data_IF_453048832010
#
_entry.id   IF_453048832010
#
_cell.length_a   1.000
_cell.length_b   1.000
_cell.length_c   1.000
_cell.angle_alpha   90.00
_cell.angle_beta   90.00
_cell.angle_gamma   90.00
#
_symmetry.space_group_name_H-M   'P 1'
#
loop_
_entity.id
_entity.type
_entity.pdbx_description
1 polymer ?
#
# COMPACT_ATOMS: atom_id res chain seq x y z
N UNK A 1 -2.76 6.67 18.73
CA UNK A 1 -3.97 6.22 19.22
C UNK A 1 -4.38 4.90 20.01
N UNK A 2 -5.75 4.69 20.09
CA UNK A 2 -6.92 3.78 21.21
C UNK A 2 -7.19 3.36 20.07
N UNK A 3 -7.90 2.36 19.57
CA UNK A 3 -9.12 1.75 18.92
C UNK A 3 -9.87 0.54 19.62
N UNK A 4 -10.87 1.14 19.54
CA UNK A 4 -11.73 0.64 20.38
C UNK A 4 -12.98 -0.48 19.79
N UNK A 5 -13.63 -1.41 20.38
CA UNK A 5 -14.30 -1.95 19.82
C UNK A 5 -15.74 -1.48 19.88
N UNK A 6 -16.20 -0.40 20.53
CA UNK A 6 -17.60 0.00 20.69
C UNK A 6 -17.27 1.76 21.14
N UNK A 7 -18.39 2.28 20.95
CA UNK A 7 -18.27 3.74 22.02
C UNK A 7 -18.54 4.05 23.51
N UNK A 8 -19.03 2.48 24.04
CA UNK A 8 -19.49 2.54 25.66
C UNK A 8 -17.61 2.22 25.90
N UNK A 9 -16.58 1.45 25.23
CA UNK A 9 -15.53 1.15 25.58
C UNK A 9 -14.56 2.36 25.39
N UNK A 10 -14.97 2.87 24.14
CA UNK A 10 -14.56 4.41 24.28
C UNK A 10 -14.32 4.81 25.15
N UNK A 11 -15.53 5.45 25.85
CA UNK A 11 -16.35 6.45 26.79
C UNK A 11 -14.89 5.95 28.24
N UNK A 12 -15.53 4.48 28.44
CA UNK A 12 -14.44 4.12 29.75
C UNK A 12 -12.99 3.91 29.28
N UNK A 13 -12.42 3.79 28.31
CA UNK A 13 -10.71 4.01 28.14
C UNK A 13 -10.75 5.44 28.43
N UNK A 14 -11.37 6.18 27.48
CA UNK A 14 -11.23 7.90 28.12
C UNK A 14 -11.37 7.87 29.81
N UNK A 15 -12.21 7.64 30.27
CA UNK A 15 -12.33 8.31 31.57
C UNK A 15 -10.78 7.29 32.45
N UNK A 16 -10.63 5.96 32.42
CA UNK A 16 -9.57 5.54 32.72
C UNK A 16 -7.80 6.36 32.94
N UNK A 17 -7.85 6.57 30.95
CA UNK A 17 -6.63 7.59 30.44
C UNK A 17 -6.64 8.39 31.35
N UNK A 18 -7.75 9.04 31.30
CA UNK A 18 -7.78 10.82 31.94
C UNK A 18 -7.65 10.88 33.50
N UNK A 19 -8.12 9.44 34.17
CA UNK A 19 -7.47 9.39 35.71
C UNK A 19 -6.15 9.26 35.85
N UNK A 20 -5.60 8.29 35.12
CA UNK A 20 -4.07 7.87 35.25
C UNK A 20 -3.18 9.15 34.77
N UNK A 21 -4.12 9.96 34.13
CA UNK A 21 -3.33 11.06 33.61
C UNK A 21 -2.81 12.23 34.41
N UNK A 22 -4.44 12.26 35.44
CA UNK A 22 -4.66 13.36 36.44
C UNK A 22 -3.48 12.97 37.74
N UNK A 23 -3.33 11.57 38.12
CA UNK A 23 -2.69 10.49 38.69
C UNK A 23 -1.04 11.49 38.45
N UNK A 24 -0.74 11.48 37.21
CA UNK A 24 0.68 11.80 36.99
C UNK A 24 0.76 13.44 36.81
N UNK A 25 -0.27 13.92 37.11
CA UNK A 25 -0.35 15.74 37.28
C UNK A 25 -0.45 16.50 35.62
N UNK A 26 -1.10 15.43 34.80
CA UNK A 26 -1.31 15.78 33.02
C UNK A 26 -0.36 16.68 32.26
N UNK A 27 0.40 15.68 31.78
CA UNK A 27 1.80 15.91 31.50
C UNK A 27 1.23 16.25 29.91
N UNK A 28 0.24 15.42 29.39
CA UNK A 28 -0.94 16.16 28.14
C UNK A 28 -2.09 15.40 28.17
N UNK A 29 -2.99 15.56 27.51
CA UNK A 29 -4.86 15.44 27.35
C UNK A 29 -4.81 14.15 26.52
N UNK A 30 -6.20 13.46 26.74
CA UNK A 30 -6.51 13.06 26.09
C UNK A 30 -7.62 13.23 25.29
N UNK A 31 -8.07 12.44 23.96
CA UNK A 31 -9.46 13.17 23.40
C UNK A 31 -10.05 11.66 22.87
N UNK A 32 -11.60 12.08 22.70
CA UNK A 32 -12.32 10.99 22.26
C UNK A 32 -13.15 10.97 21.26
N UNK A 33 -13.17 10.03 19.98
CA UNK A 33 -13.71 10.45 18.95
C UNK A 33 -14.98 9.45 18.42
N UNK A 34 -16.03 9.87 18.22
CA UNK A 34 -17.35 8.54 18.13
C UNK A 34 -18.12 9.53 17.75
N UNK A 35 -19.20 8.88 16.89
CA UNK A 35 -20.75 9.72 15.99
C UNK A 35 -21.73 9.02 17.22
N UNK A 36 -22.84 9.78 16.69
CA UNK A 36 -23.90 10.23 17.50
C UNK A 36 -24.02 9.73 19.33
N UNK A 37 -25.07 9.29 19.89
CA UNK A 37 -25.03 9.63 21.16
C UNK A 37 -25.06 8.24 21.44
N UNK A 38 -24.30 7.79 22.87
CA UNK A 38 -24.62 6.69 23.73
C UNK A 38 -24.96 6.52 25.04
N UNK A 39 -25.39 5.91 25.36
CA UNK A 39 -25.87 5.56 27.05
C UNK A 39 -24.67 4.78 27.25
N UNK A 40 -24.33 5.12 28.52
CA UNK A 40 -23.05 3.85 29.12
C UNK A 40 -23.86 4.21 31.37
N UNK A 41 -24.21 3.66 31.69
CA UNK A 41 -24.34 3.59 32.78
C UNK A 41 -25.17 4.06 33.24
N UNK A 42 -26.61 4.37 32.28
CA UNK A 42 -27.96 5.40 32.75
C UNK A 42 -27.47 6.65 32.53
N UNK A 43 -26.25 7.20 31.55
CA UNK A 43 -26.05 8.27 31.55
C UNK A 43 -26.14 8.07 29.83
N UNK A 44 -26.32 9.28 28.99
CA UNK A 44 -26.35 9.50 27.53
C UNK A 44 -25.15 10.79 27.02
N UNK A 45 -24.14 9.71 26.52
CA UNK A 45 -22.66 10.66 26.25
C UNK A 45 -22.87 11.27 24.08
N UNK A 46 -22.32 12.28 24.32
CA UNK A 46 -22.27 12.56 23.13
C UNK A 46 -20.24 12.95 23.35
N UNK A 47 -19.99 12.80 21.75
CA UNK A 47 -18.26 13.16 21.62
C UNK A 47 -18.16 14.51 22.30
N UNK A 48 -18.87 15.55 22.20
CA UNK A 48 -18.71 16.74 22.72
C UNK A 48 -18.93 17.12 24.42
N UNK A 49 -19.74 16.58 25.27
CA UNK A 49 -19.67 16.17 26.42
C UNK A 49 -18.71 15.58 27.00
N UNK A 50 -18.15 14.47 26.48
CA UNK A 50 -17.16 14.05 26.62
C UNK A 50 -15.73 15.08 26.45
N UNK A 51 -15.31 15.14 25.50
CA UNK A 51 -14.02 16.14 25.34
C UNK A 51 -14.41 17.41 25.49
N UNK A 52 -15.72 18.18 25.80
CA UNK A 52 -15.42 19.46 26.10
C UNK A 52 -15.70 20.79 24.86
N UNK A 53 -15.73 20.06 24.01
CA UNK A 53 -15.68 20.94 22.43
C UNK A 53 -16.26 20.15 21.41
N UNK A 54 -16.44 21.02 20.63
CA UNK A 54 -17.47 20.49 19.45
C UNK A 54 -16.68 19.22 18.39
N UNK A 55 -17.33 18.57 17.93
CA UNK A 55 -16.80 17.69 17.17
C UNK A 55 -16.27 18.11 15.76
N UNK A 56 -16.47 19.05 15.50
CA UNK A 56 -15.78 20.02 14.23
C UNK A 56 -14.17 20.07 14.55
N UNK A 57 -14.54 20.24 15.88
CA UNK A 57 -12.92 21.21 16.51
C UNK A 57 -12.10 19.51 17.02
N UNK A 58 -12.42 18.43 16.99
CA UNK A 58 -11.52 17.33 17.86
C UNK A 58 -10.00 17.13 16.88
N UNK A 59 -10.30 16.93 15.40
CA UNK A 59 -9.16 17.06 14.51
C UNK A 59 -8.00 17.65 14.73
N UNK A 60 -8.27 19.41 15.13
CA UNK A 60 -7.32 20.63 15.36
C UNK A 60 -7.19 20.73 16.51
N UNK A 61 -8.12 20.67 17.45
CA UNK A 61 -7.02 19.66 18.74
C UNK A 61 -6.39 18.82 19.31
N UNK A 62 -6.36 17.92 18.11
CA UNK A 62 -5.14 16.96 18.44
C UNK A 62 -4.61 16.96 17.60
N UNK A 63 -4.23 17.90 16.66
CA UNK A 63 -3.22 18.46 16.28
C UNK A 63 -1.94 18.87 17.09
N UNK A 64 -3.02 19.93 18.35
CA UNK A 64 -2.08 20.95 19.01
C UNK A 64 -1.16 19.69 19.92
N UNK A 65 0.12 20.66 20.55
CA UNK A 65 0.83 19.75 21.55
C UNK A 65 0.44 19.20 23.06
N UNK A 66 -0.74 20.23 23.22
CA UNK A 66 -1.81 19.35 24.44
C UNK A 66 -2.05 18.17 24.70
N UNK A 67 -2.61 17.84 23.29
CA UNK A 67 -3.27 16.13 22.93
C UNK A 67 -2.73 14.95 22.53
N UNK A 68 -1.92 14.34 22.57
CA UNK A 68 -1.22 12.91 22.89
C UNK A 68 -2.31 11.90 22.60
N UNK A 69 -3.12 11.86 23.02
CA UNK A 69 -3.90 10.64 23.18
C UNK A 69 -5.31 10.74 21.78
N UNK A 70 -5.38 10.32 21.06
CA UNK A 70 -7.05 9.83 20.83
C UNK A 70 -7.13 8.50 20.56
N UNK A 71 -8.60 8.64 21.09
CA UNK A 71 -9.44 7.43 21.56
C UNK A 71 -10.42 7.27 20.45
N UNK A 72 -10.84 6.14 19.50
CA UNK A 72 -11.33 6.00 18.97
C UNK A 72 -12.62 4.45 18.53
N UNK A 73 -13.87 4.58 18.72
CA UNK A 73 -14.13 3.85 18.46
C UNK A 73 -14.72 3.10 17.50
N UNK A 74 -15.24 4.13 15.93
CA UNK A 74 -15.67 3.90 14.69
C UNK A 74 -14.99 4.79 14.29
N UNK A 75 -15.30 6.55 14.37
CA UNK A 75 -14.64 7.52 13.90
C UNK A 75 -13.06 7.96 13.86
N UNK A 76 -13.11 8.46 12.44
CA UNK A 76 -11.05 8.29 12.27
C UNK A 76 -10.64 7.01 12.19
N UNK A 77 -11.39 6.17 11.90
CA UNK A 77 -10.72 4.73 11.36
C UNK A 77 -10.26 4.94 9.59
N UNK A 78 -11.55 5.59 8.71
CA UNK A 78 -11.61 6.09 7.37
C UNK A 78 -11.20 7.10 7.19
N UNK A 79 -10.35 8.03 6.47
CA UNK A 79 -10.33 9.31 5.77
C UNK A 79 -9.94 10.22 6.78
N UNK A 80 -9.05 10.13 8.20
CA UNK A 80 -8.77 11.01 9.08
C UNK A 80 -6.79 10.57 8.90
N UNK A 81 -6.45 11.78 8.76
CA UNK A 81 -4.70 12.01 8.43
C UNK A 81 -4.41 13.04 9.27
N UNK A 82 -3.34 12.55 10.34
CA UNK A 82 -2.33 13.10 11.18
C UNK A 82 -1.13 12.35 11.26
N UNK A 83 0.36 13.20 10.44
CA UNK A 83 1.29 12.39 10.61
C UNK A 83 2.02 12.32 11.26
N UNK A 84 1.72 12.96 12.61
CA UNK A 84 2.48 12.62 13.71
C UNK A 84 2.48 11.30 14.66
N UNK A 85 1.42 10.82 14.33
CA UNK A 85 0.76 9.60 14.37
C UNK A 85 1.99 8.31 14.57
N UNK A 86 2.71 7.95 16.05
CA UNK A 86 3.16 6.89 15.85
C UNK A 86 2.79 5.60 16.48
N UNK A 87 2.16 5.96 17.25
CA UNK A 87 1.52 4.24 18.41
C UNK A 87 0.35 4.34 17.92
N UNK A 88 -0.16 2.98 17.97
CA UNK A 88 -1.64 2.60 17.72
C UNK A 88 -1.64 1.25 18.85
N UNK A 89 -3.04 1.45 19.83
CA UNK A 89 -3.30 0.35 21.17
C UNK A 89 -4.59 0.03 20.33
N UNK A 90 -4.79 -1.41 20.17
CA UNK A 90 -6.20 -2.09 19.42
C UNK A 90 -6.47 -2.75 20.45
N UNK A 91 -7.94 -2.37 20.45
CA UNK A 91 -8.83 -3.38 21.43
C UNK A 91 -9.88 -3.11 20.22
N UNK A 92 -9.81 -3.69 19.40
CA UNK A 92 -10.63 -3.99 18.07
C UNK A 92 -10.42 -5.32 17.15
N UNK A 93 -11.59 -6.45 16.77
CA UNK A 93 -11.56 -6.81 15.66
C UNK A 93 -10.50 -6.14 14.32
N UNK A 94 -9.89 -6.55 14.20
CA UNK A 94 -9.64 -5.91 12.54
C UNK A 94 -9.58 -7.23 11.64
N UNK A 95 -10.66 -6.78 10.61
CA UNK A 95 -10.18 -8.02 9.54
C UNK A 95 -10.48 -6.99 8.25
N UNK A 96 -10.01 -7.95 6.58
CA UNK A 96 -10.13 -7.26 5.94
C UNK A 96 -9.04 -6.00 5.54
N UNK A 97 -10.23 -5.36 4.80
CA UNK A 97 -9.53 -3.98 4.49
C UNK A 97 -9.68 -2.97 5.45
N UNK A 98 -10.44 -3.27 6.91
CA UNK A 98 -10.42 -2.38 7.85
C UNK A 98 -9.23 -2.60 8.26
N UNK A 99 -8.45 -3.56 8.47
CA UNK A 99 -7.26 -4.41 9.40
C UNK A 99 -6.08 -2.99 8.38
N UNK A 100 -6.11 -3.34 7.23
CA UNK A 100 -5.03 -2.48 6.25
C UNK A 100 -5.08 -1.26 6.56
N UNK A 101 -6.52 -0.97 5.86
CA UNK A 101 -6.78 1.22 6.08
C UNK A 101 -6.26 1.05 7.75
N UNK A 102 -6.22 0.72 8.71
CA UNK A 102 -6.29 0.89 10.66
C UNK A 102 -4.95 1.44 10.48
N UNK A 103 -4.06 0.34 10.35
CA UNK A 103 -2.76 0.31 10.73
C UNK A 103 -1.68 0.60 9.75
N UNK A 104 -2.13 0.85 8.55
CA UNK A 104 -1.41 1.96 7.07
C UNK A 104 -1.35 3.12 7.65
N UNK A 105 -2.01 3.51 8.85
CA UNK A 105 -1.88 5.31 9.16
C UNK A 105 -0.96 5.36 9.71
N UNK A 106 -0.13 4.18 10.82
CA UNK A 106 1.37 4.43 10.92
C UNK A 106 2.28 4.82 10.03
N UNK A 107 1.86 4.45 9.23
CA UNK A 107 2.96 4.31 8.48
C UNK A 107 3.45 5.94 7.27
N UNK A 108 2.72 7.07 7.96
CA UNK A 108 2.68 8.12 7.28
C UNK A 108 4.09 9.14 7.70
N UNK A 109 5.02 9.02 6.63
CA UNK A 109 5.89 9.04 6.91
C UNK A 109 6.01 10.99 7.13
N UNK A 110 6.93 11.65 8.45
CA UNK A 110 7.00 13.12 9.40
C UNK A 110 8.48 13.05 9.90
N UNK A 111 8.93 13.36 8.87
CA UNK A 111 10.57 13.59 8.69
C UNK A 111 10.78 14.77 9.68
N UNK A 112 9.72 15.91 9.57
CA UNK A 112 10.09 17.57 9.65
C UNK A 112 9.60 17.63 11.28
N UNK A 113 9.05 15.89 12.06
CA UNK A 113 9.13 15.63 13.65
C UNK A 113 9.49 15.03 14.04
N UNK A 114 11.14 14.39 13.22
CA UNK A 114 11.62 13.37 13.20
C UNK A 114 10.81 11.84 13.78
N UNK A 115 9.85 12.02 13.44
CA UNK A 115 9.48 10.81 13.39
C UNK A 115 9.99 9.47 12.24
N UNK A 116 10.72 8.32 12.82
CA UNK A 116 11.11 7.36 12.14
C UNK A 116 10.34 5.87 12.05
N UNK A 117 10.56 5.28 11.42
CA UNK A 117 10.30 4.11 11.37
C UNK A 117 9.62 3.13 12.56
N UNK A 118 11.14 3.06 12.79
CA UNK A 118 11.60 2.31 14.95
C UNK A 118 10.85 2.77 15.86
N UNK A 119 9.81 4.06 15.24
CA UNK A 119 8.86 4.65 16.17
C UNK A 119 7.85 4.10 16.20
N UNK A 120 7.30 3.70 15.65
CA UNK A 120 6.38 3.03 15.04
C UNK A 120 5.47 1.60 16.12
N UNK A 121 4.76 1.29 16.40
CA UNK A 121 4.38 0.43 17.80
C UNK A 121 2.58 0.30 17.45
N UNK A 122 2.89 -1.18 17.79
CA UNK A 122 1.32 -1.79 17.44
C UNK A 122 1.27 -2.72 18.90
N UNK A 123 0.15 -2.15 19.75
CA UNK A 123 -0.06 -3.30 20.43
C UNK A 123 -1.44 -3.64 20.75
N UNK A 124 -1.63 -4.97 19.97
CA UNK A 124 -2.92 -5.29 19.82
C UNK A 124 -3.60 -6.63 21.03
N UNK A 125 -4.64 -5.96 21.59
CA UNK A 125 -5.10 -7.07 22.39
C UNK A 125 -6.31 -8.04 21.68
N UNK A 126 -6.46 -7.96 20.83
CA UNK A 126 -7.60 -8.78 20.62
C UNK A 126 -7.75 -9.54 19.28
N UNK A 127 -6.17 -8.81 18.00
CA UNK A 127 -6.66 -10.15 17.07
C UNK A 127 -5.30 -10.88 17.24
N UNK A 128 -5.10 -12.19 16.45
CA UNK A 128 -3.87 -12.87 16.92
C UNK A 128 -3.24 -12.32 15.41
N UNK A 129 -2.07 -12.98 15.54
CA UNK A 129 -1.08 -12.45 14.30
C UNK A 129 -1.64 -13.29 13.22
N UNK A 130 -2.27 -14.28 13.09
CA UNK A 130 -2.60 -14.71 11.73
C UNK A 130 -3.89 -14.24 11.53
N UNK A 131 -4.82 -13.69 12.43
CA UNK A 131 -5.97 -12.95 11.44
C UNK A 131 -5.25 -11.33 11.14
N UNK A 132 -4.59 -10.89 11.49
CA UNK A 132 -3.98 -9.77 10.97
C UNK A 132 -3.14 -10.35 9.94
N UNK A 133 -2.51 -11.29 9.83
CA UNK A 133 -1.47 -12.17 8.27
C UNK A 133 -2.79 -11.80 7.48
N UNK A 134 -4.06 -12.92 7.93
CA UNK A 134 -4.68 -12.73 6.97
C UNK A 134 -5.69 -12.13 6.22
N UNK A 135 -5.75 -10.85 7.31
CA UNK A 135 -6.33 -9.02 6.83
C UNK A 135 -5.54 -8.55 5.63
N UNK A 136 -3.83 -8.68 5.66
CA UNK A 136 -3.18 -8.21 5.29
C UNK A 136 -2.50 -8.98 4.01
N UNK A 137 -2.66 -9.78 3.65
CA UNK A 137 -2.22 -11.38 2.38
C UNK A 137 -3.37 -10.88 1.21
N UNK A 138 -4.27 -10.58 1.41
CA UNK A 138 -5.08 -9.56 -0.24
C UNK A 138 -4.52 -8.50 -0.66
N UNK A 139 -3.62 -7.78 0.16
CA UNK A 139 -4.00 -6.17 -0.30
C UNK A 139 -2.08 -6.11 0.00
N UNK A 140 -1.54 -7.10 0.87
CA UNK A 140 -0.36 -7.44 0.68
C UNK A 140 0.02 -8.52 -0.91
N UNK A 141 -0.56 -7.46 -1.99
CA UNK A 141 0.14 -7.87 -3.52
C UNK A 141 1.78 -7.89 -2.78
N UNK A 142 2.23 -9.25 -2.03
CA UNK A 142 3.80 -9.28 -2.66
C UNK A 142 4.05 -8.71 -4.06
N UNK A 143 4.21 -7.96 -4.21
CA UNK A 143 5.45 -7.74 -5.43
C UNK A 143 6.56 -8.21 -4.44
N UNK A 144 6.71 -9.74 -3.84
CA UNK A 144 7.67 -10.77 -3.83
C UNK A 144 7.80 -11.13 -5.28
N UNK A 145 9.00 -11.46 -5.75
CA UNK A 145 9.35 -11.62 -7.01
C UNK A 145 9.05 -13.03 -6.84
N UNK A 146 8.33 -13.82 -7.43
CA UNK A 146 7.65 -15.05 -7.74
C UNK A 146 7.86 -16.35 -7.19
N UNK A 147 9.74 -15.83 -6.60
CA UNK A 147 10.79 -17.44 -6.43
C UNK A 147 11.16 -16.95 -5.39
N UNK A 148 11.32 -17.86 -4.30
CA UNK A 148 12.39 -16.84 -2.93
C UNK A 148 13.70 -16.17 -4.52
N UNK A 149 13.92 -14.89 -3.66
CA UNK A 149 14.80 -14.33 -4.63
C UNK A 149 16.23 -15.06 -4.66
N UNK A 150 15.92 -15.21 -5.96
CA UNK A 150 17.11 -16.38 -6.63
C UNK A 150 18.42 -15.58 -5.89
N UNK A 151 19.59 -15.81 -5.48
CA UNK A 151 20.86 -14.36 -5.36
C UNK A 151 20.91 -14.46 -6.21
N UNK A 152 21.26 -15.16 -6.95
CA UNK A 152 21.55 -15.16 -8.32
C UNK A 152 21.47 -14.45 -9.47
N UNK A 153 19.95 -13.99 -9.07
CA UNK A 153 19.27 -12.47 -9.58
C UNK A 153 20.13 -10.97 -9.80
N UNK A 154 20.73 -11.19 -8.50
CA UNK A 154 21.50 -10.02 -8.40
C UNK A 154 22.91 -10.51 -8.46
N UNK A 155 23.39 -11.60 -8.58
CA UNK A 155 24.51 -11.59 -10.17
C UNK A 155 24.59 -11.92 -10.99
N UNK A 156 23.43 -11.95 -11.85
CA UNK A 156 22.97 -11.89 -13.10
C UNK A 156 22.69 -10.17 -13.48
N UNK A 157 22.01 -9.05 -12.72
CA UNK A 157 21.88 -8.32 -12.73
C UNK A 157 23.34 -7.60 -12.58
N UNK A 158 24.05 -7.81 -11.89
CA UNK A 158 25.67 -7.09 -11.62
C UNK A 158 26.46 -7.67 -13.25
N UNK A 159 26.21 -8.80 -13.36
CA UNK A 159 27.30 -9.36 -14.99
C UNK A 159 26.66 -8.28 -15.79
N UNK A 160 25.27 -8.27 -15.69
CA UNK A 160 24.53 -7.53 -16.88
C UNK A 160 25.08 -6.22 -17.16
N UNK A 161 24.94 -5.23 -16.27
CA UNK A 161 25.42 -4.34 -15.83
C UNK A 161 27.38 -4.11 -16.14
N UNK A 162 28.12 -4.87 -15.61
CA UNK A 162 29.22 -5.08 -15.82
C UNK A 162 29.87 -4.61 -17.69
N UNK A 163 28.93 -5.72 -18.12
CA UNK A 163 29.33 -6.12 -19.18
C UNK A 163 28.95 -4.52 -19.98
N UNK A 164 27.85 -3.81 -19.82
CA UNK A 164 27.90 -2.60 -20.53
C UNK A 164 28.85 -1.40 -20.21
N UNK A 165 30.00 -1.56 -19.11
CA UNK A 165 31.19 -1.04 -18.65
C UNK A 165 30.32 0.52 -18.79
N UNK A 166 29.36 0.78 -17.97
CA UNK A 166 29.38 2.20 -17.55
C UNK A 166 30.40 2.65 -16.04
N UNK A 167 30.39 1.72 -15.63
CA UNK A 167 31.42 1.74 -14.34
C UNK A 167 32.74 0.86 -13.81
N UNK A 168 34.06 1.28 -13.32
CA UNK A 168 34.71 0.28 -13.49
C UNK A 168 34.74 -0.33 -11.64
N UNK A 169 35.04 -1.56 -11.89
CA UNK A 169 35.32 -2.10 -10.07
C UNK A 169 35.93 -1.17 -9.45
N UNK A 170 37.28 -0.88 -9.94
CA UNK A 170 37.90 0.10 -8.92
C UNK A 170 37.42 1.43 -9.02
N UNK A 171 36.60 2.14 -8.83
CA UNK A 171 35.80 3.18 -9.11
C UNK A 171 34.77 3.37 -7.91
N UNK A 172 34.36 1.98 -8.09
CA UNK A 172 33.22 1.52 -7.07
C UNK A 172 33.74 1.64 -6.01
N UNK A 173 34.99 0.93 -5.60
CA UNK A 173 35.80 0.60 -4.60
C UNK A 173 36.07 1.55 -3.72
N UNK A 174 36.74 2.71 -4.42
CA UNK A 174 37.74 3.77 -4.29
C UNK A 174 36.24 4.99 -3.90
N UNK A 175 35.06 4.83 -4.54
CA UNK A 175 33.73 5.65 -3.94
C UNK A 175 33.74 5.22 -2.95
N UNK A 176 33.60 4.05 -2.66
CA UNK A 176 33.14 3.01 -1.13
C UNK A 176 33.54 3.56 0.32
N UNK A 177 35.26 3.45 -0.50
CA UNK A 177 36.53 3.57 0.76
C UNK A 177 36.03 5.11 1.07
N UNK A 178 36.09 6.11 0.01
CA UNK A 178 35.91 7.43 0.40
C UNK A 178 34.82 7.95 1.20
N UNK A 179 33.36 7.28 0.55
CA UNK A 179 31.90 7.46 1.14
C UNK A 179 32.33 7.18 2.66
N UNK A 180 32.66 5.35 3.52
CA UNK A 180 32.74 5.41 4.68
C UNK A 180 33.64 6.14 5.58
N UNK A 181 34.91 6.73 4.97
CA UNK A 181 35.92 7.88 5.66
C UNK A 181 35.34 9.16 5.93
N UNK A 182 34.38 9.51 5.50
CA UNK A 182 33.38 10.49 5.77
C UNK A 182 33.99 11.87 4.70
N UNK A 183 34.50 11.23 3.66
CA UNK A 183 34.79 12.90 2.91
C UNK A 183 33.72 13.68 2.17
N UNK A 184 34.16 14.48 2.05
CA UNK A 184 33.00 15.43 1.50
C UNK A 184 32.23 15.16 0.06
N UNK A 185 30.99 15.21 -0.30
CA UNK A 185 30.46 15.01 -1.20
C UNK A 185 30.67 15.80 -2.58
N UNK A 186 32.04 16.69 -2.63
CA UNK A 186 32.77 17.22 -3.85
C UNK A 186 34.14 16.68 -4.04
N UNK A 187 34.14 15.69 -3.21
CA UNK A 187 35.40 13.99 -3.65
C UNK A 187 35.01 13.28 -4.35
N UNK A 188 33.82 12.78 -3.95
CA UNK A 188 32.58 11.75 -4.06
C UNK A 188 32.12 11.66 -5.39
N UNK A 189 31.44 13.29 -5.85
CA UNK A 189 30.70 13.61 -7.28
C UNK A 189 31.67 12.83 -8.07
N UNK A 190 33.12 13.46 -8.35
CA UNK A 190 34.08 13.21 -9.75
C UNK A 190 34.13 11.99 -9.94
N UNK A 191 34.23 10.71 -9.01
CA UNK A 191 34.15 9.17 -9.08
C UNK A 191 32.66 8.98 -9.84
N UNK A 192 31.50 9.69 -9.65
CA UNK A 192 30.05 9.49 -10.05
C UNK A 192 30.07 9.86 -11.51
N UNK A 193 31.05 11.15 -11.52
CA UNK A 193 30.53 12.03 -12.33
C UNK A 193 31.31 11.57 -14.21
N UNK A 194 32.49 10.41 -13.52
CA UNK A 194 33.55 9.92 -14.67
C UNK A 194 31.94 8.71 -15.20
N UNK A 195 31.41 7.79 -14.32
CA UNK A 195 30.68 6.71 -14.68
C UNK A 195 29.25 7.43 -15.76
N UNK A 196 28.83 8.37 -14.75
CA UNK A 196 27.88 9.27 -15.47
C UNK A 196 27.81 9.59 -16.78
N UNK A 197 29.34 10.09 -17.16
CA UNK A 197 29.48 10.89 -18.40
C UNK A 197 29.82 9.86 -19.11
N UNK A 198 30.54 8.61 -19.12
CA UNK A 198 30.43 7.39 -19.87
C UNK A 198 28.85 6.89 -20.15
N UNK A 199 28.16 7.01 -19.31
CA UNK A 199 26.29 6.72 -19.96
C UNK A 199 26.03 7.66 -20.74
N UNK A 200 26.39 8.65 -20.08
CA UNK A 200 25.54 9.82 -20.82
C UNK A 200 26.22 10.17 -22.27
N UNK A 201 27.37 10.13 -22.57
CA UNK A 201 28.05 10.77 -23.08
C UNK A 201 28.72 9.60 -24.31
N UNK A 202 29.87 9.12 -23.35
CA UNK A 202 31.55 8.54 -23.91
C UNK A 202 30.62 7.00 -24.57
N UNK A 203 29.78 6.19 -24.13
CA UNK A 203 29.81 5.03 -24.60
C UNK A 203 28.20 5.18 -25.72
N UNK A 204 27.95 6.32 -26.34
CA UNK A 204 27.24 6.51 -27.36
C UNK A 204 25.91 5.95 -27.27
N UNK A 205 25.34 5.05 -26.17
CA UNK A 205 24.01 4.25 -25.99
C UNK A 205 23.61 4.17 -26.42
N UNK A 206 22.30 3.30 -27.62
CA UNK A 206 21.02 3.53 -27.95
C UNK A 206 20.12 3.91 -26.88
N UNK A 207 18.71 4.96 -27.11
CA UNK A 207 17.95 5.10 -26.20
C UNK A 207 17.70 4.10 -25.14
N UNK A 208 17.65 3.20 -26.14
CA UNK A 208 16.70 1.55 -25.79
C UNK A 208 17.98 0.97 -24.33
N UNK A 209 18.88 0.94 -24.81
CA UNK A 209 20.02 0.37 -23.94
C UNK A 209 20.27 1.38 -22.75
N UNK A 210 20.45 2.44 -22.94
CA UNK A 210 19.91 3.59 -22.04
C UNK A 210 19.10 3.18 -20.65
N UNK A 211 17.70 3.38 -21.39
CA UNK A 211 16.92 2.73 -20.53
C UNK A 211 17.02 1.40 -19.83
N UNK A 212 17.03 0.56 -20.66
CA UNK A 212 17.80 -0.98 -19.84
C UNK A 212 18.82 -0.97 -18.76
N UNK A 213 19.97 -0.40 -19.05
CA UNK A 213 20.46 -0.31 -17.71
C UNK A 213 20.13 0.89 -16.96
N UNK A 214 19.51 1.89 -17.11
CA UNK A 214 19.00 2.59 -15.91
C UNK A 214 18.12 1.43 -15.24
N UNK A 215 17.02 0.39 -16.05
CA UNK A 215 15.69 -0.04 -15.00
C UNK A 215 16.92 -1.15 -14.52
N UNK A 216 18.01 -1.89 -15.04
CA UNK A 216 18.55 -2.56 -14.21
C UNK A 216 19.31 -2.38 -12.74
N UNK A 217 20.15 -1.35 -12.83
CA UNK A 217 20.74 -0.78 -12.08
C UNK A 217 19.76 -0.08 -10.59
N UNK A 218 18.11 0.48 -11.03
CA UNK A 218 17.26 0.68 -10.16
C UNK A 218 16.57 -0.90 -9.47
N UNK A 219 16.53 -1.91 -10.38
CA UNK A 219 16.07 -3.34 -10.10
C UNK A 219 17.45 -3.55 -9.02
N UNK A 220 18.37 -3.44 -8.81
CA UNK A 220 19.71 -4.06 -7.95
C UNK A 220 19.27 -3.36 -7.04
N UNK A 221 19.41 -2.02 -7.02
CA UNK A 221 19.42 -1.26 -5.85
C UNK A 221 18.24 -1.59 -4.89
N UNK A 222 16.77 -1.88 -5.23
CA UNK A 222 15.71 -2.09 -3.93
C UNK A 222 15.68 -3.69 -4.48
N UNK A 223 16.13 -4.47 -4.46
CA UNK A 223 16.49 -5.76 -4.58
C UNK A 223 17.33 -6.04 -3.56
N UNK A 224 18.58 -5.64 -3.65
CA UNK A 224 19.48 -5.51 -2.27
C UNK A 224 18.82 -4.65 -1.41
N UNK A 225 18.06 -3.86 -1.43
CA UNK A 225 17.77 -3.22 0.06
C UNK A 225 17.06 -3.93 0.65
N UNK A 226 16.28 -4.76 -0.53
CA UNK A 226 14.87 -5.50 0.45
C UNK A 226 15.70 -7.19 1.28
N UNK A 227 16.81 -7.34 0.59
CA UNK A 227 17.36 -8.20 0.77
C UNK A 227 18.18 -8.53 1.60
N UNK A 228 18.92 -6.80 1.94
CA UNK A 228 20.19 -6.98 2.78
C UNK A 228 19.39 -6.68 4.92
N UNK A 229 17.97 -7.05 4.78
CA UNK A 229 17.93 -7.03 6.23
C UNK A 229 17.01 -8.07 6.37
N UNK A 230 17.28 -9.21 5.65
CA UNK A 230 17.01 -10.75 5.78
C UNK A 230 17.88 -11.87 5.09
N UNK A 231 19.05 -11.44 4.90
CA UNK A 231 20.24 -12.21 4.37
C UNK A 231 20.79 -12.90 5.74
N UNK A 232 21.15 -13.67 5.47
CA UNK A 232 22.28 -14.68 7.22
C UNK A 232 23.83 -14.44 6.58
N UNK A 233 24.23 -13.19 6.04
CA UNK A 233 25.44 -13.50 5.63
C UNK A 233 25.84 -11.90 4.49
N UNK A 234 26.29 -11.15 4.45
CA UNK A 234 26.64 -9.75 3.91
C UNK A 234 27.37 -10.16 2.71
N UNK A 235 27.42 -9.86 1.80
CA UNK A 235 27.89 -9.93 0.58
C UNK A 235 28.76 -8.40 -0.04
N UNK A 236 30.04 -8.35 0.56
CA UNK A 236 30.64 -7.01 -0.01
C UNK A 236 30.34 -6.53 -0.97
N UNK A 237 30.80 -7.09 -1.92
CA UNK A 237 30.64 -6.64 -3.50
C UNK A 237 29.22 -6.21 -3.93
N UNK A 238 28.24 -6.83 -3.47
CA UNK A 238 27.04 -6.18 -3.68
C UNK A 238 26.82 -4.85 -2.59
N UNK A 239 27.17 -4.66 -1.51
CA UNK A 239 27.04 -3.79 -0.67
C UNK A 239 27.87 -2.21 -1.66
N UNK A 240 29.19 -2.40 -1.92
CA UNK A 240 29.90 -1.57 -2.32
C UNK A 240 28.96 -1.64 -3.45
N UNK A 241 28.86 -2.44 -4.62
CA UNK A 241 27.75 -1.85 -5.83
C UNK A 241 26.63 -1.03 -5.36
N UNK A 242 25.93 -1.45 -4.29
CA UNK A 242 24.76 -0.90 -3.84
C UNK A 242 24.77 0.95 -3.63
N UNK A 243 25.38 1.16 -2.79
CA UNK A 243 26.18 2.28 -2.42
C UNK A 243 26.81 3.15 -3.78
N UNK A 244 27.30 2.93 -4.18
CA UNK A 244 27.83 3.63 -6.05
C UNK A 244 26.52 3.40 -6.66
N UNK A 245 25.51 2.78 -6.94
CA UNK A 245 24.31 2.83 -8.04
C UNK A 245 23.41 3.95 -7.29
N UNK A 246 23.11 3.83 -6.01
CA UNK A 246 22.56 5.17 -5.46
C UNK A 246 22.59 6.25 -5.63
N UNK A 247 23.87 6.79 -6.00
CA UNK A 247 24.79 7.80 -6.40
C UNK A 247 24.52 8.36 -8.08
N UNK A 248 24.72 7.11 -8.72
CA UNK A 248 24.73 6.88 -9.92
C UNK A 248 23.79 7.49 -10.54
N UNK A 249 22.47 6.41 -9.85
CA UNK A 249 21.34 6.68 -11.19
C UNK A 249 20.75 8.12 -11.07
N UNK A 250 21.09 8.66 -10.16
CA UNK A 250 20.44 10.04 -10.32
C UNK A 250 20.89 11.21 -11.70
N UNK A 251 22.46 10.79 -11.81
CA UNK A 251 22.87 11.19 -12.98
C UNK A 251 23.11 11.08 -14.15
N UNK A 252 21.87 9.62 -14.42
CA UNK A 252 21.36 9.17 -15.54
C UNK A 252 20.38 9.46 -16.25
N UNK A 253 20.53 9.89 -17.88
CA UNK A 253 19.96 10.92 -18.42
C UNK A 253 19.97 10.05 -19.31
N UNK A 254 17.99 9.95 -19.83
CA UNK A 254 17.45 9.06 -20.53
C UNK A 254 16.25 9.51 -21.11
N UNK A 255 16.15 9.62 -22.45
CA UNK A 255 14.88 10.20 -23.38
C UNK A 255 13.59 8.92 -23.20
N UNK A 256 12.49 9.36 -22.21
CA UNK A 256 11.14 8.43 -22.09
C UNK A 256 10.55 9.27 -21.92
N UNK A 257 9.15 9.90 -22.55
CA UNK A 257 8.19 9.96 -21.96
C UNK A 257 7.43 9.11 -21.07
N UNK A 258 7.82 7.62 -20.94
CA UNK A 258 6.97 6.95 -20.05
C UNK A 258 7.98 7.01 -18.81
N UNK A 259 9.20 7.64 -18.53
CA UNK A 259 10.24 7.99 -17.30
C UNK A 259 9.06 8.77 -16.19
N UNK A 260 8.71 9.68 -16.47
CA UNK A 260 7.79 10.57 -15.40
C UNK A 260 6.98 10.27 -14.62
N UNK A 261 6.29 8.76 -14.92
CA UNK A 261 5.72 7.54 -14.25
C UNK A 261 6.83 7.40 -12.69
N UNK A 262 8.08 6.89 -13.24
CA UNK A 262 8.84 5.96 -12.26
C UNK A 262 9.93 7.31 -11.80
N UNK A 263 9.81 8.08 -12.02
CA UNK A 263 10.68 9.50 -11.14
C UNK A 263 10.09 9.49 -10.45
N UNK A 264 8.75 10.14 -10.21
CA UNK A 264 7.67 9.91 -9.03
C UNK A 264 7.91 8.82 -8.43
N UNK A 265 8.36 7.48 -8.47
CA UNK A 265 8.39 6.71 -7.01
C UNK A 265 10.14 6.45 -6.43
N UNK A 266 10.49 7.00 -7.09
CA UNK A 266 12.48 7.17 -6.46
C UNK A 266 12.40 8.38 -5.91
N UNK A 267 11.20 9.63 -5.78
CA UNK A 267 11.66 10.57 -4.30
C UNK A 267 10.70 9.74 -3.22
N UNK A 268 10.37 8.54 -2.90
CA UNK A 268 9.83 8.21 -1.99
C UNK A 268 10.46 7.06 -1.04
N UNK A 269 11.87 6.73 -1.92
CA UNK A 269 12.96 5.88 -1.10
C UNK A 269 13.72 6.77 -0.15
N UNK A 270 13.15 7.67 0.57
CA UNK A 270 14.30 7.91 1.64
C UNK A 270 15.49 7.49 2.20
N UNK A 271 16.70 8.07 2.24
CA UNK A 271 17.94 7.60 2.32
C UNK A 271 18.25 7.48 4.03
N UNK A 272 17.94 6.55 4.76
CA UNK A 272 18.13 6.37 5.96
C UNK A 272 18.10 5.39 6.34
N UNK A 273 19.29 4.50 6.52
CA UNK A 273 19.08 3.31 6.96
C UNK A 273 20.80 2.73 6.87
N UNK A 274 21.90 2.89 8.11
CA UNK A 274 22.12 1.62 8.71
C UNK A 274 23.69 2.43 9.72
N UNK A 275 23.35 1.46 10.76
CA UNK A 275 24.12 2.19 12.37
C UNK A 275 23.23 1.28 13.18
N UNK A 276 23.38 -0.10 13.38
CA UNK A 276 23.39 -0.99 14.33
C UNK A 276 22.91 -0.97 15.78
N UNK A 277 21.92 -1.46 16.65
CA UNK A 277 22.02 -2.13 17.59
C UNK A 277 20.94 -2.43 18.27
N UNK A 278 19.98 -3.15 18.35
CA UNK A 278 18.98 -3.43 19.87
C UNK A 278 18.15 -5.19 19.37
N UNK A 279 19.60 -5.59 20.57
CA UNK A 279 19.09 -6.27 21.55
C UNK A 279 17.29 -7.02 21.69
N UNK A 280 16.43 -7.71 20.62
CA UNK A 280 15.41 -8.51 21.26
C UNK A 280 14.60 -8.21 21.73
N UNK A 281 13.01 -8.16 20.60
CA UNK A 281 11.80 -8.74 21.35
C UNK A 281 10.88 -9.06 19.72
N UNK A 282 11.05 -10.23 19.28
CA UNK A 282 10.20 -10.51 17.88
C UNK A 282 9.29 -11.53 17.86
N UNK A 283 8.37 -11.92 17.96
CA UNK A 283 7.33 -12.67 17.26
C UNK A 283 7.55 -12.07 15.67
N UNK A 284 7.49 -12.75 14.12
CA UNK A 284 7.52 -12.70 13.42
C UNK A 284 6.37 -13.28 12.81
N UNK A 285 5.52 -12.51 12.61
CA UNK A 285 3.99 -12.79 11.32
C UNK A 285 4.55 -13.39 10.40
N UNK A 286 5.05 -15.23 10.27
CA UNK A 286 5.28 -15.55 8.66
C UNK A 286 3.73 -15.65 8.04
N UNK A 287 3.52 -15.20 6.78
CA UNK A 287 2.44 -15.08 6.16
C UNK A 287 2.16 -16.64 5.24
N UNK A 288 1.27 -17.30 5.19
CA UNK A 288 0.93 -18.18 4.80
C UNK A 288 1.01 -17.96 2.67
N UNK A 289 2.37 -19.17 1.91
CA UNK A 289 2.37 -19.13 0.80
C UNK A 289 1.41 -19.88 0.00
N UNK A 290 0.76 -19.88 0.62
CA UNK A 290 -0.37 -20.79 -0.41
C UNK A 290 -0.98 -20.20 -1.57
N UNK A 291 -0.92 -20.79 -2.69
CA UNK A 291 -1.28 -20.61 -3.83
C UNK A 291 -2.52 -19.95 -4.02
N UNK A 292 -2.61 -18.85 -4.70
CA UNK A 292 -4.22 -18.34 -5.82
C UNK A 292 -3.84 -18.30 -6.49
N UNK A 293 -3.69 -19.02 -7.59
CA UNK A 293 -3.81 -19.14 -9.02
C UNK A 293 -4.77 -17.94 -9.87
N UNK A 294 -3.82 -16.97 -10.25
CA UNK A 294 -4.20 -16.08 -11.30
C UNK A 294 -3.40 -15.97 -12.44
N UNK A 295 -3.66 -16.03 -13.42
CA UNK A 295 -2.87 -16.02 -14.77
C UNK A 295 -1.51 -15.13 -14.61
N UNK A 296 -0.57 -15.38 -14.64
CA UNK A 296 0.50 -14.41 -15.39
C UNK A 296 0.30 -13.52 -16.31
N UNK A 297 0.46 -11.92 -15.94
CA UNK A 297 1.37 -11.16 -17.26
C UNK A 297 2.01 -11.25 -17.13
N UNK A 298 2.71 -12.12 -18.02
CA UNK A 298 3.76 -12.60 -18.73
C UNK A 298 4.92 -12.40 -18.09
N UNK A 299 5.64 -13.40 -17.40
CA UNK A 299 6.87 -13.43 -16.81
C UNK A 299 8.74 -12.89 -17.71
N UNK A 300 8.33 -12.78 -18.78
CA UNK A 300 9.39 -12.37 -19.53
C UNK A 300 10.52 -10.98 -18.92
N UNK A 301 11.70 -11.14 -19.21
CA UNK A 301 12.33 -10.01 -19.23
C UNK A 301 12.06 -8.87 -20.01
N UNK A 302 11.51 -7.77 -19.21
CA UNK A 302 10.93 -6.71 -20.25
C UNK A 302 12.29 -5.74 -20.67
N UNK A 303 12.90 -6.23 -22.27
CA UNK A 303 13.69 -5.47 -22.77
C UNK A 303 12.94 -4.77 -23.81
N UNK A 304 12.92 -3.36 -24.35
CA UNK A 304 12.96 -2.35 -24.92
C UNK A 304 12.48 -3.09 -26.16
N UNK A 305 12.57 -4.17 -26.59
CA UNK A 305 12.04 -4.96 -27.74
C UNK A 305 11.30 -6.39 -27.52
N UNK A 306 10.16 -5.54 -27.24
CA UNK A 306 8.57 -6.91 -27.18
C UNK A 306 7.57 -5.98 -27.82
N UNK A 307 6.78 -7.32 -29.05
CA UNK A 307 6.01 -7.16 -29.85
C UNK A 307 4.63 -6.41 -28.96
N UNK A 308 3.77 -5.79 -30.09
CA UNK A 308 2.45 -5.33 -30.19
C UNK A 308 1.39 -5.87 -29.01
N UNK A 309 1.42 -4.79 -27.81
CA UNK A 309 0.13 -4.95 -27.09
C UNK A 309 -1.12 -5.31 -27.49
N UNK A 310 -1.52 -6.29 -27.76
CA UNK A 310 -2.99 -6.11 -27.69
C UNK A 310 -3.63 -6.40 -26.21
N UNK A 311 -4.70 -5.31 -26.72
CA UNK A 311 -5.35 -4.54 -25.54
C UNK A 311 -6.45 -5.54 -24.88
N UNK A 312 -6.92 -5.92 -24.02
CA UNK A 312 -7.57 -6.65 -23.15
C UNK A 312 -9.41 -5.98 -23.38
N UNK A 313 -9.88 -6.74 -24.01
CA UNK A 313 -11.58 -6.46 -23.73
C UNK A 313 -12.08 -5.66 -22.25
N UNK A 314 -11.63 -6.64 -21.42
CA UNK A 314 -12.13 -6.81 -19.87
C UNK A 314 -11.25 -5.13 -19.61
N UNK A 315 -10.37 -4.50 -20.02
CA UNK A 315 -9.62 -3.14 -19.63
C UNK A 315 -10.89 -2.21 -20.26
N UNK A 316 -10.99 -2.47 -21.83
CA UNK A 316 -12.08 -1.49 -21.93
C UNK A 316 -13.14 -1.64 -21.66
N UNK A 317 -13.75 -2.36 -20.66
CA UNK A 317 -15.30 -2.49 -20.53
C UNK A 317 -15.24 -1.71 -18.99
N UNK A 318 -13.90 -2.04 -17.91
CA UNK A 318 -14.12 -1.26 -16.41
C UNK A 318 -13.41 0.16 -17.23
N UNK A 319 -12.55 0.54 -18.06
CA UNK A 319 -12.48 2.17 -18.32
C UNK A 319 -13.97 2.47 -18.77
N UNK A 320 -14.42 2.04 -19.68
CA UNK A 320 -15.73 2.89 -20.52
C UNK A 320 -16.42 3.26 -18.87
N UNK A 321 -16.85 2.19 -18.26
CA UNK A 321 -17.93 2.45 -17.03
C UNK A 321 -17.73 3.07 -16.58
N UNK A 322 -16.11 3.42 -15.69
CA UNK A 322 -15.50 3.97 -14.52
C UNK A 322 -15.51 5.92 -15.19
N UNK A 323 -15.69 6.09 -16.46
CA UNK A 323 -15.44 7.49 -17.26
C UNK A 323 -16.63 7.89 -16.76
N UNK A 324 -17.80 7.19 -16.95
CA UNK A 324 -18.95 7.34 -17.22
C UNK A 324 -19.67 7.80 -15.49
N UNK A 325 -19.54 6.82 -14.45
CA UNK A 325 -20.18 6.89 -13.38
C UNK A 325 -19.61 7.38 -12.48
N UNK A 326 -18.10 7.56 -12.08
CA UNK A 326 -17.06 7.58 -11.22
C UNK A 326 -16.57 8.57 -10.97
N UNK A 327 -16.25 9.71 -12.35
CA UNK A 327 -15.52 10.95 -12.45
C UNK A 327 -16.00 11.77 -11.18
N UNK A 328 -16.49 11.39 -9.64
CA UNK A 328 -16.75 12.48 -9.02
C UNK A 328 -16.50 11.38 -7.41
N UNK A 329 -15.85 10.52 -7.37
CA UNK A 329 -15.71 9.35 -6.27
C UNK A 329 -14.30 9.62 -5.41
N UNK A 330 -13.88 9.60 -4.49
CA UNK A 330 -13.29 9.76 -3.54
C UNK A 330 -12.04 8.13 -4.15
N UNK A 331 -12.29 7.22 -4.72
CA UNK A 331 -12.00 6.00 -4.96
C UNK A 331 -10.90 6.21 -6.26
N UNK A 332 -9.70 5.26 -6.22
CA UNK A 332 -8.82 5.49 -7.57
C UNK A 332 -9.34 4.40 -8.75
N UNK A 333 -8.77 4.58 -9.90
CA UNK A 333 -9.54 3.60 -11.06
C UNK A 333 -9.48 2.41 -10.70
N UNK A 334 -7.67 1.82 -9.85
CA UNK A 334 -7.70 0.50 -9.79
C UNK A 334 -8.40 -0.15 -8.63
N UNK A 335 -9.37 0.71 -7.32
CA UNK A 335 -10.25 0.42 -5.94
C UNK A 335 -11.85 0.34 -6.97
N UNK A 336 -11.62 0.98 -7.88
CA UNK A 336 -13.12 0.95 -8.63
C UNK A 336 -13.20 -0.23 -9.74
N UNK A 337 -12.11 -0.77 -10.19
CA UNK A 337 -11.39 -2.29 -10.71
C UNK A 337 -11.72 -3.22 -10.30
N UNK A 338 -11.25 -3.32 -9.41
CA UNK A 338 -11.12 -4.43 -7.75
C UNK A 338 -12.53 -4.76 -7.42
N UNK A 339 -12.81 -3.12 -7.52
CA UNK A 339 -14.69 -3.76 -6.64
C UNK A 339 -15.29 -4.35 -7.92
N UNK A 340 -15.52 -3.74 -8.87
CA UNK A 340 -15.95 -4.25 -10.10
C UNK A 340 -15.80 -5.97 -10.87
N UNK A 341 -14.58 -6.38 -10.65
CA UNK A 341 -14.25 -7.29 -10.82
C UNK A 341 -14.34 -8.68 -9.28
N UNK A 342 -14.91 -8.37 -7.89
CA UNK A 342 -14.57 -8.87 -7.14
C UNK A 342 -16.59 -8.99 -7.41
N UNK A 343 -17.35 -8.11 -7.33
CA UNK A 343 -18.58 -8.19 -7.66
C UNK A 343 -19.05 -9.12 -9.01
N UNK A 344 -18.08 -9.40 -9.89
CA UNK A 344 -18.55 -10.05 -10.95
C UNK A 344 -17.87 -11.59 -10.49
N UNK A 345 -17.01 -11.76 -9.70
CA UNK A 345 -16.87 -13.18 -8.99
C UNK A 345 -17.57 -13.64 -7.85
N UNK A 346 -18.38 -12.64 -7.03
CA UNK A 346 -19.36 -13.25 -6.76
C UNK A 346 -20.72 -13.55 -7.34
N UNK A 347 -20.92 -12.98 -8.26
CA UNK A 347 -21.86 -13.79 -9.74
C UNK A 347 -21.52 -14.95 -9.68
N UNK A 348 -20.15 -15.43 -10.16
CA UNK A 348 -19.90 -16.30 -10.75
C UNK A 348 -19.55 -17.28 -9.98
N UNK A 349 -19.98 -17.23 -8.96
CA UNK A 349 -19.99 -18.55 -7.51
C UNK A 349 -20.94 -18.61 -6.92
N UNK A 350 -22.05 -17.33 -7.68
CA UNK A 350 -23.09 -17.69 -7.29
C UNK A 350 -23.94 -19.31 -6.64
N UNK A 351 -24.54 -20.53 -6.57
CA UNK A 351 -24.79 -21.62 -6.63
C UNK A 351 -26.11 -21.57 -7.99
N UNK A 352 -26.64 -20.72 -7.71
CA UNK A 352 -27.51 -20.33 -9.45
C UNK A 352 -27.03 -19.67 -10.45
N UNK A 353 -25.93 -19.57 -10.14
CA UNK A 353 -24.90 -19.26 -11.62
C UNK A 353 -24.73 -20.00 -12.93
N UNK A 354 -24.56 -20.95 -12.85
CA UNK A 354 -24.52 -21.90 -13.24
C UNK A 354 -25.57 -22.50 -14.21
N UNK A 355 -26.35 -23.11 -13.00
CA UNK A 355 -27.47 -23.64 -13.81
C UNK A 355 -28.69 -23.07 -14.59
N UNK A 356 -29.14 -21.48 -13.45
CA UNK A 356 -30.06 -20.65 -13.90
C UNK A 356 -30.13 -19.67 -14.73
N UNK A 357 -28.14 -19.53 -15.36
CA UNK A 357 -27.85 -18.10 -16.41
C UNK A 357 -27.12 -18.52 -17.45
N UNK A 358 -25.55 -19.26 -17.08
CA UNK A 358 -24.62 -20.07 -17.88
C UNK A 358 -25.44 -21.03 -18.70
N UNK A 359 -26.26 -22.35 -18.26
CA UNK A 359 -26.95 -23.58 -18.61
C UNK A 359 -28.20 -23.21 -19.82
N UNK A 360 -28.83 -22.19 -19.39
CA UNK A 360 -29.97 -21.93 -19.48
C UNK A 360 -29.79 -21.00 -21.36
N UNK A 361 -31.11 -21.68 -21.95
CA UNK A 361 -30.72 -21.52 -23.51
C UNK A 361 -31.68 -20.23 -23.59
N UNK A 362 -32.36 -19.81 -22.79
CA UNK A 362 -33.75 -18.90 -23.08
C UNK A 362 -33.04 -17.29 -22.90
N UNK A 363 -32.85 -16.34 -24.10
CA UNK A 363 -32.68 -15.18 -23.69
C UNK A 363 -33.39 -14.43 -22.40
N UNK A 364 -34.77 -15.02 -22.57
CA UNK A 364 -35.39 -13.75 -21.41
C UNK A 364 -35.12 -14.65 -20.41
N UNK A 365 -35.33 -15.57 -20.13
CA UNK A 365 -34.78 -16.18 -18.59
C UNK A 365 -34.21 -16.05 -18.27
N UNK A 366 -32.45 -16.21 -19.13
CA UNK A 366 -31.38 -15.75 -18.68
C UNK A 366 -30.97 -14.37 -17.86
N UNK A 367 -31.72 -13.62 -18.32
CA UNK A 367 -31.82 -11.90 -18.51
C UNK A 367 -32.32 -11.59 -16.90
N UNK A 368 -33.85 -12.56 -16.57
CA UNK A 368 -34.18 -12.40 -15.62
C UNK A 368 -34.21 -12.86 -14.20
N UNK A 369 -33.01 -14.26 -14.84
CA UNK A 369 -32.39 -15.13 -13.57
C UNK A 369 -31.10 -14.08 -12.98
N UNK A 370 -30.33 -13.80 -14.07
CA UNK A 370 -28.45 -12.58 -13.68
C UNK A 370 -29.54 -11.26 -13.21
N UNK A 371 -30.75 -10.53 -13.64
CA UNK A 371 -31.32 -9.65 -12.65
C UNK A 371 -31.73 -9.88 -10.85
N UNK A 372 -32.44 -11.18 -10.76
CA UNK A 372 -32.23 -11.47 -9.77
C UNK A 372 -31.10 -11.88 -8.68
N UNK A 373 -30.32 -12.58 -9.34
CA UNK A 373 -28.88 -13.15 -8.78
C UNK A 373 -28.11 -11.75 -8.29
N UNK A 374 -27.95 -10.83 -9.02
CA UNK A 374 -27.43 -9.28 -9.33
C UNK A 374 -28.17 -8.34 -7.59
N UNK A 375 -29.36 -9.02 -7.69
CA UNK A 375 -29.93 -7.95 -6.60
C UNK A 375 -29.84 -8.88 -5.58
N UNK A 376 -29.72 -10.34 -5.39
CA UNK A 376 -29.62 -10.96 -3.99
C UNK A 376 -27.70 -10.86 -3.56
N UNK A 377 -26.91 -10.70 -4.91
CA UNK A 377 -25.52 -10.25 -3.82
C UNK A 377 -25.39 -8.71 -4.07
N UNK A 378 -26.31 -7.70 -4.36
CA UNK A 378 -25.94 -6.54 -3.75
C UNK A 378 -26.41 -6.33 -2.79
N UNK A 379 -27.76 -7.04 -2.27
CA UNK A 379 -28.36 -7.08 -0.90
C UNK A 379 -27.71 -7.88 0.20
N UNK A 380 -26.36 -8.77 -0.24
CA UNK A 380 -25.67 -9.26 0.99
C UNK A 380 -24.33 -7.79 1.02
N UNK A 381 -23.95 -7.20 0.41
CA UNK A 381 -23.39 -6.46 0.00
C UNK A 381 -23.56 -5.09 0.41
N UNK A 382 -24.95 -4.92 0.78
CA UNK A 382 -24.95 -3.73 1.34
C UNK A 382 -24.19 -3.47 2.71
N UNK A 383 -24.37 -4.44 3.99
CA UNK A 383 -23.73 -4.23 4.83
C UNK A 383 -21.76 -4.06 4.68
N UNK A 384 -21.29 -4.24 3.55
CA UNK A 384 -19.90 -4.21 2.93
C UNK A 384 -19.84 -2.09 2.30
N UNK A 385 -21.02 -1.61 1.77
CA UNK A 385 -20.86 -1.04 1.01
C UNK A 385 -22.25 0.20 0.88
N UNK A 386 -22.52 0.55 2.46
CA UNK A 386 -24.12 0.86 2.39
C UNK A 386 -24.55 2.51 1.50
N UNK A 387 -23.36 3.20 1.01
CA UNK A 387 -23.08 4.18 0.15
C UNK A 387 -23.11 4.09 -1.15
N UNK A 388 -22.69 2.96 -1.72
CA UNK A 388 -22.69 2.58 -3.34
C UNK A 388 -23.90 1.66 -3.40
N UNK A 389 -24.37 0.71 -1.86
CA UNK A 389 -26.12 0.43 -2.50
C UNK A 389 -26.97 1.21 -2.14
N UNK A 390 -27.00 2.50 -2.06
CA UNK A 390 -28.15 3.66 -1.92
C UNK A 390 -28.25 4.26 -2.78
N UNK A 391 -26.76 4.45 -3.66
CA UNK A 391 -26.57 4.78 -5.45
C UNK A 391 -27.16 4.11 -6.01
N UNK A 392 -27.05 2.22 -5.65
CA UNK A 392 -27.74 0.75 -6.76
C UNK A 392 -28.95 1.40 -6.75
N UNK A 393 -29.64 1.59 -5.58
CA UNK A 393 -30.68 1.91 -4.67
C UNK A 393 -32.01 3.15 -5.36
N UNK A 394 -30.99 3.93 -5.57
CA UNK A 394 -31.13 5.33 -5.57
C UNK A 394 -31.28 5.89 -7.37
N UNK A 395 -30.37 5.54 -7.75
CA UNK A 395 -30.71 5.86 -9.77
C UNK A 395 -30.33 4.97 -10.91
N UNK A 396 -32.02 4.44 -10.60
CA UNK A 396 -31.54 3.42 -12.29
C UNK A 396 -30.87 3.53 -13.13
N UNK A 397 -30.61 4.26 -13.21
CA UNK A 397 -29.77 4.83 -14.72
C UNK A 397 -28.63 3.96 -14.71
N UNK A 398 -27.78 3.92 -13.07
CA UNK A 398 -26.56 3.41 -12.37
C UNK A 398 -26.89 2.00 -12.26
N UNK A 399 -27.83 1.54 -12.21
CA UNK A 399 -28.06 0.11 -11.79
C UNK A 399 -28.52 -0.29 -12.93
N UNK A 400 -29.30 0.10 -14.19
CA UNK A 400 -29.15 -0.73 -14.91
C UNK A 400 -27.67 -0.38 -15.70
N UNK A 401 -26.83 0.71 -16.12
CA UNK A 401 -25.39 -0.02 -16.66
C UNK A 401 -24.30 -0.43 -15.86
N UNK A 402 -24.64 -0.46 -14.18
CA UNK A 402 -24.03 -1.78 -13.75
C UNK A 402 -24.33 -3.14 -14.00
N UNK A 403 -25.16 -3.20 -14.47
CA UNK A 403 -26.01 -4.33 -14.55
C UNK A 403 -25.45 -4.96 -15.68
N UNK A 404 -25.92 -4.34 -17.01
CA UNK A 404 -25.07 -4.53 -18.39
C UNK A 404 -23.50 -4.30 -18.56
N UNK A 405 -22.95 -4.09 -17.52
CA UNK A 405 -21.25 -4.38 -17.41
C UNK A 405 -21.04 -5.27 -16.60
N UNK A 406 -22.03 -6.09 -15.74
CA UNK A 406 -21.70 -6.89 -15.01
C UNK A 406 -21.92 -8.61 -15.95
N UNK A 407 -22.66 -8.45 -16.69
CA UNK A 407 -23.59 -8.92 -17.34
C UNK A 407 -22.08 -9.33 -18.59
N UNK A 408 -21.68 -8.28 -18.87
CA UNK A 408 -20.61 -8.31 -20.34
C UNK A 408 -19.27 -9.16 -19.46
N UNK A 409 -18.92 -8.51 -18.18
CA UNK A 409 -17.56 -8.97 -17.49
C UNK A 409 -17.38 -10.70 -16.95
N UNK A 410 -18.78 -11.06 -16.83
CA UNK A 410 -19.23 -12.61 -16.62
C UNK A 410 -19.28 -12.97 -17.38
N UNK A 411 -19.37 -12.79 -18.70
CA UNK A 411 -19.45 -13.47 -20.12
C UNK A 411 -18.53 -13.59 -21.05
N UNK A 412 -16.98 -12.80 -20.43
CA UNK A 412 -15.72 -12.96 -20.51
C UNK A 412 -15.86 -14.79 -19.59
N UNK A 413 -14.43 -15.07 -20.89
CA UNK A 413 -14.65 -16.95 -20.04
C UNK A 413 -13.87 -16.34 -18.83
#
# INVERSE_FOLDING_TARGET
TVVTQNIETAIRYYRAITRILAEQGNPFKAVVAFSGTKEVDGIEYTEADVNGFSEADTKDKFDTDEYRLLIVANKYLTGFDQPKLSAMYVDKKLASVLCVQTLSRLNRAAPKWGKKTEDLFVLDFFNSVDDIKTAFDPFYTATSLSEATDINVLHELKDEMDDVGVYEWTEVEEFVKRYFNNEDAQRLSPIIDIAAARFNIELELENDAKADFKIKAKQFVKIYGQMASIMPYEIAAWEKLFWFLKFLIPKLKVEDPEAELLDQLLDSVDLSSYGLQRVKLGQTIELDGAETELDPQNPNPRGAHGGDKLKDPLDEIVRSFNERWFQGWSATPEEQRVRLLSMAESIRSHPDFKDKYQNNTDPHSQTLAFEKLFKEIMLQRRKDDLEFYKLFAGDEAFKSSLMQSMQRIVSIP
#
